data_IF_212229623271
#
_entry.id   IF_212229623271
#
_cell.length_a   1.000
_cell.length_b   1.000
_cell.length_c   1.000
_cell.angle_alpha   90.00
_cell.angle_beta   90.00
_cell.angle_gamma   90.00
#
_symmetry.space_group_name_H-M   'P 1'
#
loop_
_entity.id
_entity.type
_entity.pdbx_description
1 polymer ?
#
# COMPACT_ATOMS: atom_id res chain seq x y z
N UNK A 1 8.88 -9.19 -24.23
CA UNK A 1 7.51 -8.92 -24.04
C UNK A 1 7.01 -8.62 -22.60
N UNK A 2 6.79 -7.85 -22.19
CA UNK A 2 6.27 -7.65 -20.67
C UNK A 2 5.23 -8.36 -20.32
N UNK A 3 5.61 -9.44 -18.75
CA UNK A 3 5.19 -10.31 -18.51
C UNK A 3 4.05 -10.08 -17.50
N UNK A 4 2.69 -9.46 -17.90
CA UNK A 4 1.92 -9.25 -16.70
C UNK A 4 1.14 -10.34 -16.25
N UNK A 5 1.28 -10.03 -14.42
CA UNK A 5 0.50 -11.18 -13.65
C UNK A 5 -0.21 -9.87 -12.95
N UNK A 6 -1.51 -10.87 -12.70
CA UNK A 6 -2.86 -10.31 -11.70
C UNK A 6 -2.85 -10.63 -10.08
N UNK A 7 -3.17 -9.61 -9.83
CA UNK A 7 -3.43 -9.49 -8.36
C UNK A 7 -4.78 -9.98 -7.58
N UNK A 8 -4.79 -10.74 -6.88
CA UNK A 8 -6.18 -11.29 -6.36
C UNK A 8 -6.25 -10.38 -5.20
N UNK A 9 -6.77 -9.75 -4.97
CA UNK A 9 -6.96 -8.74 -3.12
C UNK A 9 -8.20 -8.57 -2.96
N UNK A 10 -7.99 -9.37 -1.60
CA UNK A 10 -9.79 -9.37 -0.65
C UNK A 10 -9.82 -8.57 -0.11
N UNK A 11 -11.27 -7.31 -0.35
CA UNK A 11 -11.37 -5.94 0.14
C UNK A 11 -12.53 -6.35 0.29
N UNK A 12 -13.38 -5.12 1.94
CA UNK A 12 -14.35 -5.31 2.06
C UNK A 12 -15.17 -4.75 1.12
N UNK A 13 -16.31 -5.36 0.89
CA UNK A 13 -17.60 -4.56 0.01
C UNK A 13 -17.98 -3.70 -0.20
N UNK A 14 -18.16 -2.46 0.84
CA UNK A 14 -18.08 -1.43 1.23
C UNK A 14 -16.95 -0.14 1.19
N UNK A 15 -15.85 -1.17 1.59
CA UNK A 15 -14.71 -0.30 0.75
C UNK A 15 -14.48 -0.09 -0.62
N UNK A 16 -14.63 -1.48 -1.23
CA UNK A 16 -14.96 -1.37 -2.82
C UNK A 16 -15.36 -0.47 -3.24
N UNK A 17 -16.72 -0.42 -3.03
CA UNK A 17 -17.45 0.59 -3.72
C UNK A 17 -17.52 2.00 -3.53
N UNK A 18 -17.23 2.75 -2.11
CA UNK A 18 -16.40 3.43 -1.95
C UNK A 18 -15.15 4.21 -2.87
N UNK A 19 -14.32 3.19 -2.70
CA UNK A 19 -12.93 3.39 -3.19
C UNK A 19 -12.84 3.80 -4.79
N UNK A 20 -13.72 3.13 -5.61
CA UNK A 20 -14.32 2.96 -7.05
C UNK A 20 -14.91 4.32 -7.60
N UNK A 21 -16.18 4.51 -6.68
CA UNK A 21 -17.25 5.71 -7.03
C UNK A 21 -15.63 7.05 -6.67
N UNK A 22 -14.96 6.93 -5.75
CA UNK A 22 -14.11 8.05 -5.71
C UNK A 22 -12.89 8.35 -6.56
N UNK A 23 -12.24 6.99 -7.11
CA UNK A 23 -11.31 6.83 -7.97
C UNK A 23 -12.13 6.97 -9.35
N UNK A 24 -13.29 6.51 -9.50
CA UNK A 24 -13.84 6.91 -11.19
C UNK A 24 -14.12 8.46 -11.00
N UNK A 25 -14.78 9.60 -9.95
CA UNK A 25 -14.81 11.09 -9.89
C UNK A 25 -12.93 11.50 -10.21
N UNK A 26 -12.22 10.98 -10.04
CA UNK A 26 -11.06 11.34 -10.49
C UNK A 26 -10.38 11.18 -11.81
N UNK A 27 -11.27 9.88 -12.63
CA UNK A 27 -11.01 9.56 -13.69
C UNK A 27 -10.00 8.58 -14.11
N UNK A 28 -10.07 7.57 -12.73
CA UNK A 28 -9.25 6.59 -12.44
C UNK A 28 -9.51 5.03 -12.24
N UNK A 29 -9.51 4.02 -12.69
CA UNK A 29 -10.12 3.23 -12.15
C UNK A 29 -9.28 2.04 -10.75
N UNK A 30 -9.57 1.27 -10.34
CA UNK A 30 -9.02 0.83 -8.92
C UNK A 30 -7.80 0.24 -9.65
N UNK A 31 -7.55 -0.45 -10.85
CA UNK A 31 -6.83 -0.98 -11.69
C UNK A 31 -5.75 -0.18 -11.55
N UNK A 32 -5.46 1.30 -12.46
CA UNK A 32 -4.69 2.63 -12.33
C UNK A 32 -4.36 2.65 -10.81
N UNK A 33 -5.17 2.91 -10.02
CA UNK A 33 -4.73 3.18 -8.55
C UNK A 33 -3.39 2.30 -8.25
N UNK A 34 -3.77 0.87 -8.36
CA UNK A 34 -2.97 -0.28 -8.11
C UNK A 34 -1.57 -0.28 -8.34
N UNK A 35 -1.89 -0.04 -10.25
CA UNK A 35 -0.36 0.00 -10.44
C UNK A 35 0.36 1.33 -10.36
N UNK A 36 -0.38 2.57 -10.27
CA UNK A 36 0.61 3.86 -9.81
C UNK A 36 1.16 3.36 -8.40
N UNK A 37 0.31 2.90 -7.52
CA UNK A 37 0.71 2.28 -6.17
C UNK A 37 1.86 1.82 -6.01
N UNK A 38 1.70 0.71 -6.69
CA UNK A 38 2.94 -0.34 -6.64
C UNK A 38 4.43 0.54 -7.26
N UNK A 39 4.11 0.78 -8.79
CA UNK A 39 5.33 1.90 -9.04
C UNK A 39 6.01 2.50 -7.86
N UNK A 40 5.06 3.33 -7.46
CA UNK A 40 5.61 4.15 -6.20
C UNK A 40 6.30 3.71 -5.22
N UNK A 41 5.65 2.47 -4.53
CA UNK A 41 6.45 1.81 -3.25
C UNK A 41 7.50 1.11 -4.07
N UNK A 42 7.82 0.85 -5.24
CA UNK A 42 8.92 -0.04 -5.43
C UNK A 42 10.37 1.10 -6.13
N UNK A 43 9.94 2.50 -6.06
CA UNK A 43 10.65 3.36 -6.80
C UNK A 43 10.98 3.67 -5.44
N UNK A 44 10.29 4.41 -4.56
CA UNK A 44 10.75 5.44 -3.48
C UNK A 44 10.91 4.49 -2.11
N UNK A 45 10.59 2.84 -2.22
CA UNK A 45 10.62 2.21 -0.52
C UNK A 45 10.30 2.62 0.67
N UNK A 46 8.95 3.56 0.40
CA UNK A 46 8.11 3.96 1.31
C UNK A 46 6.76 4.07 0.58
N UNK A 47 5.54 3.85 1.30
CA UNK A 47 4.07 4.16 1.43
C UNK A 47 3.83 5.89 0.90
N UNK A 48 2.98 5.94 0.01
CA UNK A 48 2.00 7.18 -0.30
C UNK A 48 1.23 8.28 1.00
N UNK A 49 1.34 6.87 2.12
CA UNK A 49 0.77 7.52 3.28
C UNK A 49 1.80 7.53 4.44
N UNK A 50 1.82 8.39 5.35
CA UNK A 50 2.21 8.26 6.72
C UNK A 50 1.77 6.77 7.36
N UNK A 51 2.40 5.72 7.60
CA UNK A 51 2.59 4.62 8.00
C UNK A 51 3.17 4.87 9.61
N UNK A 52 2.25 5.61 10.25
CA UNK A 52 2.42 5.77 11.70
C UNK A 52 2.59 4.72 12.88
N UNK A 53 2.52 3.16 12.58
CA UNK A 53 2.47 2.30 12.84
C UNK A 53 3.62 1.35 12.50
N UNK A 54 5.00 1.74 13.29
CA UNK A 54 6.43 0.76 12.96
C UNK A 54 5.53 -1.19 12.89
N UNK A 55 5.97 -1.43 11.85
CA UNK A 55 5.93 -3.08 11.61
C UNK A 55 6.64 -3.74 13.07
N UNK A 56 6.32 -4.52 13.50
CA UNK A 56 6.95 -5.89 14.55
C UNK A 56 8.51 -5.95 14.74
N UNK A 57 9.04 -5.98 13.54
CA UNK A 57 10.27 -5.99 13.22
C UNK A 57 11.10 -4.82 13.40
N UNK A 58 10.46 -3.53 13.39
CA UNK A 58 11.31 -2.15 13.38
C UNK A 58 10.53 -2.22 15.25
N UNK A 59 9.36 -2.35 15.55
CA UNK A 59 9.04 -2.29 17.20
C UNK A 59 10.02 -2.41 17.65
N UNK A 60 10.67 -3.95 17.39
CA UNK A 60 11.40 -5.18 17.95
C UNK A 60 13.22 -4.37 18.37
N UNK A 61 13.48 -3.97 16.96
CA UNK A 61 14.76 -2.81 17.04
C UNK A 61 15.14 -2.05 18.04
N UNK A 62 13.24 -1.13 18.08
CA UNK A 62 13.18 0.11 18.52
C UNK A 62 13.42 -0.43 20.08
N UNK A 63 12.84 -1.49 20.92
CA UNK A 63 12.93 -1.83 22.10
C UNK A 63 14.50 -1.97 22.31
N UNK A 64 15.01 -3.06 21.84
CA UNK A 64 16.33 -3.56 22.04
C UNK A 64 17.39 -2.17 22.17
N UNK A 65 17.19 -0.92 21.67
CA UNK A 65 18.42 0.41 21.77
C UNK A 65 17.42 0.48 22.56
N UNK A 66 16.46 0.52 23.46
CA UNK A 66 15.55 1.56 24.59
C UNK A 66 16.13 0.56 25.55
N UNK A 67 16.63 -0.70 25.21
CA UNK A 67 16.95 -1.44 26.34
C UNK A 67 17.95 -1.84 26.58
N UNK A 68 19.09 -1.27 25.51
CA UNK A 68 20.67 -1.13 25.72
C UNK A 68 21.51 -2.62 25.46
N UNK A 69 20.46 -3.34 24.37
CA UNK A 69 20.78 -4.85 24.14
C UNK A 69 21.67 -4.96 22.39
#
# INVERSE_FOLDING_TARGET
MATTTMIHVRVDETVKAQATATLAAMGLSVSDAVRMLLVRVATEQALPFDVRVPNAVTTAAIQELETGR
#
